data_IF_428861469976
#
_entry.id   IF_428861469976
#
_cell.length_a   1.000
_cell.length_b   1.000
_cell.length_c   1.000
_cell.angle_alpha   90.00
_cell.angle_beta   90.00
_cell.angle_gamma   90.00
#
_symmetry.space_group_name_H-M   'P 1'
#
loop_
_entity.id
_entity.type
_entity.pdbx_description
1 polymer ?
#
# COMPACT_ATOMS: atom_id res chain seq x y z
N UNK A 1 16.50 -3.79 4.71
CA UNK A 1 15.51 -3.88 5.33
C UNK A 1 15.47 -3.86 7.15
N UNK A 2 14.06 -3.24 6.62
CA UNK A 2 13.88 -2.88 8.69
C UNK A 2 12.43 -3.41 8.34
N UNK A 3 12.43 -4.35 9.37
CA UNK A 3 11.23 -5.39 10.23
C UNK A 3 10.45 -4.94 11.28
N UNK A 4 9.15 -4.20 10.99
CA UNK A 4 8.46 -4.04 12.35
C UNK A 4 7.43 -4.39 12.93
N UNK A 5 7.26 -5.32 13.97
CA UNK A 5 6.26 -6.01 14.62
C UNK A 5 5.46 -5.34 15.21
N UNK A 6 5.59 -3.54 15.73
CA UNK A 6 5.43 -3.11 16.76
C UNK A 6 4.54 -1.99 16.38
N UNK A 7 2.94 -1.61 16.55
CA UNK A 7 2.40 0.28 15.80
C UNK A 7 3.49 1.35 16.22
N UNK A 8 4.00 1.35 17.19
CA UNK A 8 4.55 2.07 17.56
C UNK A 8 5.92 2.64 16.32
N UNK A 9 6.68 1.24 16.27
CA UNK A 9 7.95 1.16 15.38
C UNK A 9 7.35 1.43 13.96
N UNK A 10 5.84 0.98 13.29
CA UNK A 10 5.14 1.06 12.45
C UNK A 10 5.12 2.90 12.03
N UNK A 11 4.39 3.84 13.16
CA UNK A 11 4.16 4.55 12.99
C UNK A 11 5.84 5.51 12.92
N UNK A 12 6.93 5.38 13.75
CA UNK A 12 7.98 5.97 13.29
C UNK A 12 8.54 5.36 11.94
N UNK A 13 8.54 4.40 11.18
CA UNK A 13 8.56 4.00 10.05
C UNK A 13 8.14 5.43 8.93
N UNK A 14 6.68 4.93 9.34
CA UNK A 14 6.18 6.00 7.95
C UNK A 14 6.29 7.70 8.50
N UNK A 15 6.57 8.23 9.79
CA UNK A 15 7.14 9.56 9.67
C UNK A 15 8.42 10.00 9.51
N UNK A 16 9.42 8.74 9.10
CA UNK A 16 10.76 8.94 8.18
C UNK A 16 10.44 8.53 6.83
N UNK A 17 9.30 8.37 6.58
CA UNK A 17 9.13 7.99 5.17
C UNK A 17 8.44 9.44 5.00
N UNK A 18 7.61 9.87 5.41
CA UNK A 18 6.93 11.66 5.26
C UNK A 18 8.49 12.39 5.23
N UNK A 19 9.49 12.37 6.17
CA UNK A 19 10.55 13.16 6.56
C UNK A 19 11.59 12.95 4.46
N UNK A 20 11.81 11.47 4.39
CA UNK A 20 12.55 11.37 3.34
C UNK A 20 11.50 11.91 1.74
N UNK A 21 10.20 12.04 2.06
CA UNK A 21 9.32 12.81 0.96
C UNK A 21 9.55 14.20 0.77
N UNK A 22 9.47 14.69 1.90
CA UNK A 22 9.71 16.59 2.00
C UNK A 22 10.80 16.95 1.57
N UNK A 23 12.04 16.02 2.20
CA UNK A 23 13.50 16.17 1.78
C UNK A 23 13.21 16.23 0.09
N UNK A 24 12.74 15.17 -0.44
CA UNK A 24 12.86 14.54 -1.80
C UNK A 24 12.10 15.75 -3.09
N UNK A 25 10.69 16.34 -2.14
CA UNK A 25 10.16 17.42 -2.78
C UNK A 25 10.96 18.71 -2.67
N UNK A 26 11.71 19.20 -1.89
CA UNK A 26 13.25 19.86 -2.03
C UNK A 26 13.73 20.21 -3.03
N UNK A 27 14.46 18.50 -3.34
CA UNK A 27 15.49 18.41 -3.74
C UNK A 27 15.06 18.51 -5.48
N UNK A 28 13.93 17.88 -5.64
CA UNK A 28 13.19 18.01 -7.29
C UNK A 28 12.49 19.22 -7.86
N UNK A 29 12.25 20.04 -6.74
CA UNK A 29 12.18 21.80 -6.93
C UNK A 29 13.20 22.40 -7.37
N UNK A 30 14.74 22.22 -6.36
CA UNK A 30 15.86 22.51 -6.61
C UNK A 30 16.79 22.35 -8.25
N UNK A 31 15.84 20.80 -8.25
CA UNK A 31 16.49 20.20 -9.79
C UNK A 31 15.66 20.78 -11.02
N UNK A 32 14.24 21.28 -10.76
CA UNK A 32 13.31 21.63 -11.62
C UNK A 32 13.03 20.65 -12.70
N UNK A 33 12.60 19.52 -11.77
CA UNK A 33 11.99 18.03 -12.18
C UNK A 33 11.19 17.56 -11.05
N UNK A 34 9.88 16.55 -11.89
CA UNK A 34 8.60 16.51 -11.26
C UNK A 34 8.76 14.86 -10.79
N UNK A 35 9.68 14.00 -11.49
CA UNK A 35 9.46 12.81 -10.63
C UNK A 35 11.32 12.56 -10.76
N UNK A 36 10.83 11.62 -9.91
CA UNK A 36 12.48 10.36 -9.57
C UNK A 36 13.02 10.39 -10.34
N UNK A 37 12.19 9.38 -11.83
CA UNK A 37 12.86 9.01 -13.36
C UNK A 37 13.97 10.26 -13.74
N UNK A 38 12.94 11.38 -13.58
CA UNK A 38 13.64 12.84 -14.39
C UNK A 38 15.06 12.88 -13.27
N UNK A 39 14.43 13.08 -12.11
CA UNK A 39 15.61 13.34 -11.40
C UNK A 39 16.82 12.54 -11.86
N UNK A 40 16.97 11.02 -11.30
CA UNK A 40 17.79 10.05 -11.69
C UNK A 40 18.69 10.50 -13.24
N UNK A 41 17.89 10.95 -14.50
CA UNK A 41 18.54 10.81 -15.23
C UNK A 41 19.64 11.83 -15.52
N UNK A 42 19.31 13.00 -14.21
CA UNK A 42 20.55 13.83 -14.80
C UNK A 42 21.25 14.05 -13.86
N UNK A 43 21.28 12.77 -12.85
CA UNK A 43 22.52 12.77 -11.68
C UNK A 43 22.99 11.62 -11.40
N UNK A 44 24.34 11.69 -11.24
CA UNK A 44 25.31 10.52 -11.23
C UNK A 44 25.33 9.76 -10.09
N UNK A 45 25.04 10.34 -9.04
CA UNK A 45 24.50 9.59 -7.78
C UNK A 45 22.74 9.89 -7.62
N UNK A 46 22.29 8.74 -7.51
CA UNK A 46 20.95 8.32 -8.16
C UNK A 46 20.15 7.75 -6.71
N UNK A 47 19.17 8.51 -6.51
CA UNK A 47 18.10 8.37 -5.63
C UNK A 47 17.54 6.68 -5.76
N UNK A 48 17.29 6.15 -4.47
CA UNK A 48 16.74 4.38 -4.69
C UNK A 48 14.80 4.99 -4.34
N UNK A 49 13.87 3.61 -5.07
CA UNK A 49 13.10 3.72 -4.31
C UNK A 49 12.66 3.22 -3.39
N UNK A 50 12.24 3.50 -2.36
CA UNK A 50 11.93 3.10 -1.25
C UNK A 50 10.36 2.24 -1.23
N UNK A 51 10.01 1.30 -0.43
CA UNK A 51 8.93 0.49 -0.61
C UNK A 51 8.58 0.17 0.73
N UNK A 52 7.12 0.84 1.45
CA UNK A 52 6.86 -0.07 2.52
C UNK A 52 5.90 -0.98 2.17
N UNK A 53 5.68 -2.35 2.28
CA UNK A 53 4.68 -3.14 2.28
C UNK A 53 4.59 -3.62 3.75
N UNK A 54 2.86 -3.32 3.88
CA UNK A 54 2.16 -4.08 5.05
C UNK A 54 1.45 -4.98 4.92
N UNK A 55 1.45 -6.06 5.52
CA UNK A 55 0.71 -7.53 4.96
C UNK A 55 -0.25 -7.64 5.71
N UNK A 56 -1.01 -7.20 7.14
CA UNK A 56 -2.24 -7.26 7.00
C UNK A 56 -2.48 -5.68 7.60
N UNK A 57 -2.45 -4.69 6.92
CA UNK A 57 -3.41 -3.35 6.91
C UNK A 57 -4.14 -2.84 8.16
N UNK A 58 -5.59 -4.19 7.82
CA UNK A 58 -6.15 -3.84 8.72
C UNK A 58 -6.08 -4.12 10.42
N UNK A 59 -4.84 -4.51 10.74
CA UNK A 59 -4.52 -4.60 12.32
C UNK A 59 -3.64 -3.39 12.61
N UNK A 60 -3.43 -2.11 11.59
CA UNK A 60 -2.93 -0.81 12.02
C UNK A 60 -3.68 -0.13 11.78
N UNK A 61 -4.55 0.03 11.07
CA UNK A 61 -5.60 1.10 10.70
C UNK A 61 -7.07 0.61 11.43
N UNK A 62 -7.34 -0.18 11.61
CA UNK A 62 -8.79 -0.28 11.95
C UNK A 62 -9.34 0.32 13.56
N UNK A 63 -10.54 1.10 13.24
CA UNK A 63 -10.89 1.71 14.33
C UNK A 63 -10.94 1.17 15.81
N UNK A 64 -11.92 -0.09 15.36
CA UNK A 64 -12.44 -0.93 16.78
C UNK A 64 -11.42 -1.21 17.56
N UNK A 65 -10.30 -0.22 18.29
CA UNK A 65 -9.36 -0.62 19.14
C UNK A 65 -9.85 -0.77 20.67
N UNK A 66 -9.16 -1.68 21.63
CA UNK A 66 -9.54 -1.82 22.89
C UNK A 66 -9.43 -0.42 23.72
N UNK A 67 -8.39 0.43 23.63
CA UNK A 67 -8.25 1.91 24.31
C UNK A 67 -7.75 2.59 23.15
N UNK A 68 -7.95 3.90 23.97
CA UNK A 68 -8.17 5.28 23.71
C UNK A 68 -6.38 5.42 22.29
N UNK A 69 -4.97 5.01 23.39
CA UNK A 69 -4.08 5.29 22.73
C UNK A 69 -3.81 4.46 21.56
N UNK A 70 -4.40 3.36 21.33
CA UNK A 70 -4.19 2.40 20.20
C UNK A 70 -5.21 3.08 18.75
N UNK A 71 -6.20 3.76 19.24
CA UNK A 71 -6.96 4.34 18.40
C UNK A 71 -6.77 5.18 17.54
N UNK A 72 -5.32 6.25 18.90
CA UNK A 72 -5.34 7.33 18.26
C UNK A 72 -3.65 7.03 17.60
N UNK A 73 -3.12 6.14 17.67
CA UNK A 73 -2.15 5.47 17.18
C UNK A 73 -2.92 4.98 15.51
N UNK A 74 -3.79 4.69 15.29
CA UNK A 74 -4.26 3.75 14.50
C UNK A 74 -4.70 5.13 13.53
N UNK A 75 -5.61 6.14 13.77
CA UNK A 75 -5.45 7.74 13.06
C UNK A 75 -3.78 8.13 12.45
N UNK A 76 -3.15 8.26 13.35
CA UNK A 76 -1.69 8.38 12.76
C UNK A 76 -1.28 8.06 11.83
N UNK A 77 -1.41 6.79 11.98
CA UNK A 77 -0.73 5.37 10.22
C UNK A 77 -1.91 5.15 9.98
N UNK A 78 -3.13 5.53 9.85
CA UNK A 78 -3.69 6.27 8.47
C UNK A 78 -3.64 7.22 7.62
N UNK A 79 -3.64 8.50 8.56
CA UNK A 79 -3.19 9.92 8.19
C UNK A 79 -1.63 9.60 6.91
N UNK A 80 -0.92 9.34 7.54
CA UNK A 80 0.50 9.02 7.06
C UNK A 80 0.57 8.46 6.17
N UNK A 81 -0.25 6.67 6.18
CA UNK A 81 -0.76 5.97 4.44
C UNK A 81 -1.26 6.75 3.33
N UNK A 82 -2.18 8.09 3.93
CA UNK A 82 -3.15 8.76 2.85
C UNK A 82 -1.93 9.28 2.41
N UNK A 83 -1.15 10.43 2.76
CA UNK A 83 -0.04 11.27 2.59
C UNK A 83 0.82 10.41 1.63
N UNK A 84 1.19 9.52 2.12
CA UNK A 84 2.17 8.52 0.86
C UNK A 84 1.82 8.40 -0.06
N UNK A 85 0.40 7.32 0.10
CA UNK A 85 -0.29 7.31 -0.98
C UNK A 85 -0.38 8.04 -1.94
N UNK A 86 -0.65 9.36 -1.70
CA UNK A 86 -1.24 10.37 -2.94
C UNK A 86 0.27 11.10 -3.42
N UNK A 87 1.35 11.07 -2.77
CA UNK A 87 2.25 12.28 -3.20
C UNK A 87 3.60 11.23 -3.69
N UNK A 88 3.80 9.74 -2.90
CA UNK A 88 4.64 9.08 -2.70
C UNK A 88 5.57 9.08 -3.75
N UNK A 89 4.00 8.23 -5.22
CA UNK A 89 4.64 7.61 -6.94
C UNK A 89 5.54 8.43 -7.26
N UNK A 90 5.26 9.77 -7.60
CA UNK A 90 6.29 10.56 -8.05
C UNK A 90 7.70 11.03 -7.45
N UNK A 91 7.69 10.55 -5.80
CA UNK A 91 9.11 10.58 -5.46
C UNK A 91 9.66 9.24 -5.10
N UNK A 92 9.06 8.67 -5.94
CA UNK A 92 9.64 6.80 -5.61
C UNK A 92 9.79 6.34 -4.39
N UNK A 93 8.32 6.79 -3.76
CA UNK A 93 7.63 5.96 -2.44
C UNK A 93 6.85 5.13 -2.58
N UNK A 94 6.73 3.98 -2.78
CA UNK A 94 5.78 3.04 -3.15
C UNK A 94 4.69 1.98 -1.78
N UNK A 95 3.80 2.20 -1.12
CA UNK A 95 3.17 1.27 -0.48
C UNK A 95 2.93 -0.07 -1.22
N UNK A 96 2.48 -1.24 -0.28
CA UNK A 96 2.55 -2.68 -0.65
C UNK A 96 1.47 -2.92 0.18
N UNK A 97 0.19 -2.58 0.24
CA UNK A 97 -0.89 -2.42 1.72
C UNK A 97 -1.68 -4.11 1.35
N UNK A 98 -1.62 -5.11 2.18
CA UNK A 98 -2.74 -5.95 2.03
C UNK A 98 -3.32 -6.26 2.97
N UNK A 99 -4.52 -6.92 3.09
CA UNK A 99 -5.61 -7.65 3.72
C UNK A 99 -6.52 -8.78 3.37
N UNK A 100 -6.55 -9.37 4.58
CA UNK A 100 -7.45 -10.79 4.70
C UNK A 100 -9.22 -10.26 5.03
N UNK A 101 -8.91 -8.82 5.48
CA UNK A 101 -10.42 -8.54 5.85
C UNK A 101 -11.57 -7.55 5.32
N UNK A 102 -12.49 -7.79 4.64
CA UNK A 102 -13.33 -7.01 3.83
C UNK A 102 -14.14 -6.06 4.39
N UNK A 103 -13.78 -5.30 5.59
CA UNK A 103 -14.35 -3.75 5.74
C UNK A 103 -13.68 -2.54 5.31
N UNK A 104 -14.60 -2.10 4.38
CA UNK A 104 -14.54 -0.87 4.05
C UNK A 104 -13.99 0.55 4.63
N UNK A 105 -13.95 0.08 6.21
CA UNK A 105 -13.43 1.25 7.12
C UNK A 105 -12.20 1.05 7.71
N UNK A 106 -11.44 -0.17 6.68
CA UNK A 106 -10.17 -0.45 7.26
C UNK A 106 -9.09 0.54 6.01
N UNK A 107 -9.45 0.35 5.04
CA UNK A 107 -8.90 1.61 3.82
C UNK A 107 -9.70 2.64 3.59
N UNK A 108 -9.14 4.00 4.20
CA UNK A 108 -10.05 5.13 3.69
C UNK A 108 -10.33 4.98 2.50
N UNK A 109 -11.64 5.72 1.43
CA UNK A 109 -11.38 6.12 -0.09
C UNK A 109 -10.03 6.99 -0.46
N UNK A 110 -9.71 7.09 0.61
CA UNK A 110 -8.22 8.40 0.16
C UNK A 110 -7.23 7.80 -0.31
N UNK A 111 -7.10 6.27 0.14
CA UNK A 111 -5.58 5.73 0.50
C UNK A 111 -6.65 4.44 -0.82
N UNK A 112 -7.48 4.15 -0.91
CA UNK A 112 -7.82 3.05 -2.24
C UNK A 112 -7.53 4.19 -3.60
N UNK A 113 -8.36 5.15 -3.98
CA UNK A 113 -8.45 6.25 -4.76
C UNK A 113 -6.97 6.46 -5.50
N UNK A 114 -6.22 6.39 -4.35
CA UNK A 114 -4.06 6.84 -4.53
C UNK A 114 -3.47 5.36 -4.80
N UNK A 115 -4.45 4.14 -4.98
CA UNK A 115 -3.63 3.23 -5.29
C UNK A 115 -4.53 2.36 -6.75
N UNK A 116 -3.14 2.92 -7.59
CA UNK A 116 -3.33 2.64 -8.94
C UNK A 116 -3.65 1.35 -9.23
N UNK A 117 -2.61 0.57 -8.54
CA UNK A 117 -2.78 -1.36 -8.55
C UNK A 117 -3.33 -1.91 -7.43
N UNK A 118 -4.55 -2.63 -8.24
CA UNK A 118 -4.99 -3.38 -7.04
C UNK A 118 -5.38 -4.41 -7.57
N UNK A 119 -5.09 -5.92 -6.56
CA UNK A 119 -5.61 -7.11 -6.77
C UNK A 119 -6.29 -7.55 -5.97
N UNK A 120 -6.79 -8.53 -6.21
CA UNK A 120 -8.52 -9.26 -5.72
C UNK A 120 -8.28 -10.57 -5.90
N UNK A 121 -7.79 -11.36 -5.01
CA UNK A 121 -7.94 -12.89 -5.01
C UNK A 121 -9.35 -13.18 -4.29
N UNK A 122 -9.42 -14.60 -4.70
CA UNK A 122 -10.85 -15.08 -4.52
C UNK A 122 -11.54 -14.40 -3.54
N UNK A 123 -12.92 -13.89 -3.40
CA UNK A 123 -13.62 -13.15 -2.75
C UNK A 123 -15.06 -13.02 -2.54
N UNK A 124 -15.39 -12.71 -1.85
CA UNK A 124 -16.81 -12.61 -1.89
C UNK A 124 -17.46 -11.16 -2.50
N UNK A 125 -18.80 -10.88 -2.49
CA UNK A 125 -19.08 -9.53 -3.23
C UNK A 125 -18.73 -8.17 -2.89
N UNK A 126 -18.71 -8.02 -1.21
CA UNK A 126 -18.25 -7.09 -0.31
C UNK A 126 -16.75 -7.09 -0.53
N UNK A 127 -16.05 -7.72 -0.26
CA UNK A 127 -14.81 -7.50 -0.31
C UNK A 127 -14.21 -6.85 -2.12
N UNK A 128 -14.77 -7.91 -3.24
CA UNK A 128 -14.23 -7.34 -4.17
C UNK A 128 -14.50 -5.97 -4.89
N UNK A 129 -16.13 -5.43 -4.59
CA UNK A 129 -16.27 -3.87 -4.23
C UNK A 129 -16.03 -3.11 -3.73
N UNK A 130 -14.88 -3.30 -2.55
CA UNK A 130 -14.28 -2.58 -1.65
C UNK A 130 -12.71 -2.38 -2.57
N UNK A 131 -11.94 -3.68 -2.88
CA UNK A 131 -10.85 -3.99 -3.75
C UNK A 131 -11.00 -3.41 -4.77
N UNK A 132 -11.96 -3.82 -5.63
CA UNK A 132 -12.09 -3.44 -7.73
C UNK A 132 -12.83 -2.88 -7.55
N UNK A 133 -13.64 -2.19 -6.88
CA UNK A 133 -14.94 -1.02 -6.97
C UNK A 133 -15.97 -1.84 -8.57
N UNK A 134 -15.97 -3.33 -7.72
CA UNK A 134 -16.99 -4.42 -8.89
C UNK A 134 -17.03 -5.74 -8.30
N UNK A 135 -18.15 -6.23 -8.63
CA UNK A 135 -18.13 -8.10 -7.87
C UNK A 135 -17.38 -9.29 -9.11
N UNK A 136 -16.60 -8.55 -9.66
CA UNK A 136 -15.95 -9.30 -10.64
C UNK A 136 -15.00 -10.37 -10.10
N UNK A 137 -14.15 -10.17 -9.02
CA UNK A 137 -13.69 -11.15 -8.29
C UNK A 137 -14.05 -12.34 -7.65
N UNK A 138 -15.45 -12.30 -7.03
CA UNK A 138 -16.56 -12.89 -6.49
C UNK A 138 -16.96 -13.68 -8.06
N UNK A 139 -17.31 -13.73 -9.18
CA UNK A 139 -17.92 -14.12 -10.13
C UNK A 139 -17.03 -14.71 -10.78
N UNK A 140 -15.71 -14.51 -11.37
CA UNK A 140 -14.91 -14.85 -12.29
C UNK A 140 -13.88 -15.99 -11.90
N UNK A 141 -13.11 -15.36 -10.48
CA UNK A 141 -12.29 -16.59 -9.76
C UNK A 141 -13.23 -17.78 -9.22
N UNK A 142 -12.89 -18.65 -9.70
CA UNK A 142 -14.08 -20.25 -9.11
C UNK A 142 -13.50 -20.48 -7.70
N UNK A 143 -14.43 -21.11 -6.80
CA UNK A 143 -14.05 -21.14 -5.77
C UNK A 143 -12.84 -22.09 -5.16
N UNK A 144 -12.26 -22.51 -5.96
CA UNK A 144 -11.45 -23.84 -5.42
C UNK A 144 -9.89 -23.57 -6.49
N UNK A 145 -9.87 -22.06 -6.61
CA UNK A 145 -8.25 -21.74 -7.31
C UNK A 145 -8.08 -20.82 -6.71
N UNK A 146 -6.75 -21.93 -6.22
CA UNK A 146 -5.85 -21.22 -5.05
C UNK A 146 -4.35 -20.25 -6.07
N UNK A 147 -4.18 -19.24 -5.61
CA UNK A 147 -3.33 -18.40 -6.23
C UNK A 147 -4.09 -17.51 -7.73
N UNK A 148 -5.32 -17.70 -8.31
CA UNK A 148 -5.96 -16.96 -9.10
C UNK A 148 -6.30 -15.51 -8.33
N UNK A 149 -6.05 -14.93 -9.28
CA UNK A 149 -5.98 -13.20 -8.69
C UNK A 149 -6.65 -12.39 -10.00
N UNK A 150 -7.25 -11.13 -9.48
CA UNK A 150 -8.19 -10.91 -10.31
C UNK A 150 -7.39 -8.89 -10.44
N UNK A 151 -6.87 -8.26 -11.41
CA UNK A 151 -6.59 -6.88 -11.39
C UNK A 151 -7.63 -5.77 -11.54
N UNK A 152 -7.54 -4.54 -11.24
CA UNK A 152 -8.81 -3.36 -10.85
C UNK A 152 -8.89 -3.51 -12.61
N UNK A 153 -8.34 -3.68 -13.55
CA UNK A 153 -8.22 -3.63 -15.00
C UNK A 153 -9.53 -4.69 -15.82
N UNK A 154 -9.67 -5.74 -14.46
CA UNK A 154 -10.04 -7.12 -15.09
C UNK A 154 -9.00 -8.13 -15.96
N UNK A 155 -8.16 -8.25 -15.92
CA UNK A 155 -6.39 -8.98 -15.88
C UNK A 155 -6.90 -9.95 -15.23
N UNK A 156 -7.44 -11.27 -15.60
CA UNK A 156 -6.96 -12.34 -14.44
C UNK A 156 -5.93 -12.84 -14.77
N UNK A 157 -5.07 -13.48 -13.84
CA UNK A 157 -3.89 -14.14 -13.42
C UNK A 157 -3.46 -15.10 -13.04
N UNK A 158 -2.98 -16.16 -13.41
CA UNK A 158 -2.30 -16.95 -12.15
C UNK A 158 -0.89 -16.51 -11.29
N UNK A 159 -0.91 -16.46 -10.18
CA UNK A 159 0.37 -16.06 -9.23
C UNK A 159 1.11 -17.53 -9.09
N UNK A 160 2.58 -17.34 -9.04
CA UNK A 160 3.44 -18.27 -8.92
C UNK A 160 3.28 -18.75 -7.62
N UNK A 161 3.71 -20.16 -7.69
CA UNK A 161 3.41 -20.82 -6.36
C UNK A 161 4.73 -20.68 -5.66
N UNK A 162 5.51 -20.09 -5.19
CA UNK A 162 6.43 -19.98 -4.12
C UNK A 162 6.63 -20.91 -2.88
N UNK A 163 7.72 -21.71 -3.36
CA UNK A 163 7.94 -23.04 -2.36
C UNK A 163 9.13 -22.65 -1.20
N UNK A 164 8.52 -22.60 -0.17
CA UNK A 164 9.74 -21.87 1.00
C UNK A 164 10.82 -22.54 1.29
N UNK A 165 10.68 -23.93 0.98
CA UNK A 165 12.16 -24.51 1.53
C UNK A 165 13.05 -24.20 -0.10
N UNK A 166 12.80 -23.90 -0.93
CA UNK A 166 13.75 -23.10 -1.53
C UNK A 166 13.90 -21.34 -1.83
N UNK A 167 13.34 -21.25 -1.01
CA UNK A 167 14.42 -19.57 -0.56
C UNK A 167 15.51 -19.75 0.52
#
# INVERSE_FOLDING_TARGET
>A
CRICTKEQELLAVLTDLESELERRKELFLQAKCSSLSQYNKSREAKLRRCIFACDEVAEVTGRNRPTKELKELAIQIESKLETIARLGRAFGIHLILSTQRPDAVILSGQIRNNLDCRVCGRADNNLSQIILDNTDAANLIPKNSKGRFLLHDRTLFQGYLIDEENL
#
